data_IF_541746932150
#
_entry.id   IF_541746932150
#
_cell.length_a   1.000
_cell.length_b   1.000
_cell.length_c   1.000
_cell.angle_alpha   90.00
_cell.angle_beta   90.00
_cell.angle_gamma   90.00
#
_symmetry.space_group_name_H-M   'P 1'
#
loop_
_entity.id
_entity.type
_entity.pdbx_description
1 polymer ?
#
# COMPACT_ATOMS: atom_id res chain seq x y z
N UNK A 1 25.31 3.42 -16.88
CA UNK A 1 25.33 4.41 -16.63
C UNK A 1 24.09 5.08 -17.57
N UNK A 2 22.62 5.08 -17.44
CA UNK A 2 21.36 5.75 -18.32
C UNK A 2 20.58 5.90 -17.44
N UNK A 3 20.66 7.21 -17.18
CA UNK A 3 19.93 8.21 -16.52
C UNK A 3 18.56 8.13 -17.10
N UNK A 4 17.57 7.16 -16.69
CA UNK A 4 15.97 7.32 -17.36
C UNK A 4 15.14 8.86 -17.02
N UNK A 5 15.29 9.59 -17.82
CA UNK A 5 14.56 10.55 -17.28
C UNK A 5 13.05 10.53 -17.44
N UNK A 6 12.74 10.57 -16.11
CA UNK A 6 11.50 10.87 -15.52
C UNK A 6 10.59 11.93 -15.63
N UNK A 7 9.97 11.51 -17.27
CA UNK A 7 8.93 13.02 -17.25
C UNK A 7 7.83 12.68 -16.57
N UNK A 8 7.94 13.76 -15.38
CA UNK A 8 6.70 14.09 -14.55
C UNK A 8 5.70 14.57 -15.63
N UNK A 9 4.46 14.39 -15.34
CA UNK A 9 3.38 14.97 -16.06
C UNK A 9 3.72 15.85 -15.07
N UNK A 10 3.27 16.77 -15.29
CA UNK A 10 2.76 18.02 -14.63
C UNK A 10 1.74 18.67 -15.10
N UNK A 11 0.80 18.09 -13.52
CA UNK A 11 -0.66 18.65 -14.07
C UNK A 11 -0.68 19.88 -13.29
N UNK A 12 -0.65 20.85 -14.17
CA UNK A 12 -0.24 22.70 -13.36
C UNK A 12 -0.51 22.54 -12.14
N UNK A 13 0.16 22.97 -11.43
CA UNK A 13 0.08 23.97 -10.33
C UNK A 13 -0.01 25.40 -10.65
N UNK A 14 -0.99 26.35 -11.04
CA UNK A 14 -0.22 27.40 -10.62
C UNK A 14 0.48 28.27 -10.45
N UNK A 15 1.65 28.52 -10.14
CA UNK A 15 2.41 29.30 -9.24
C UNK A 15 2.99 30.14 -9.18
N UNK A 16 1.57 30.89 -8.10
CA UNK A 16 1.59 32.33 -7.68
C UNK A 16 2.50 32.64 -6.48
N UNK A 17 3.51 33.31 -7.05
CA UNK A 17 4.42 34.28 -5.80
C UNK A 17 4.22 34.94 -4.98
N UNK A 18 3.83 34.20 -3.87
CA UNK A 18 3.56 35.70 -2.98
C UNK A 18 4.42 35.17 -1.68
N UNK A 19 5.60 35.31 -1.40
CA UNK A 19 5.38 36.36 -0.65
C UNK A 19 5.46 36.27 0.97
N UNK A 20 6.44 36.29 1.63
CA UNK A 20 6.49 36.03 3.11
C UNK A 20 5.93 36.68 4.18
N UNK A 21 4.63 36.37 4.37
CA UNK A 21 3.75 36.59 5.32
C UNK A 21 3.57 35.39 5.57
N UNK A 22 3.25 36.06 7.48
CA UNK A 22 2.82 34.79 8.18
C UNK A 22 1.88 33.92 7.95
N UNK A 23 2.03 32.63 8.56
CA UNK A 23 1.38 31.38 8.21
C UNK A 23 0.18 31.25 8.30
N UNK A 24 -0.47 30.55 7.15
CA UNK A 24 -1.81 31.05 7.44
C UNK A 24 -2.95 29.85 7.70
N UNK A 25 -3.84 30.01 8.25
CA UNK A 25 -5.00 29.04 9.06
C UNK A 25 -4.98 28.18 7.74
N UNK A 26 -5.46 26.86 8.36
CA UNK A 26 -5.34 25.37 7.40
C UNK A 26 -6.64 25.63 6.70
N UNK A 27 -6.62 25.45 4.90
CA UNK A 27 -7.76 25.65 3.95
C UNK A 27 -7.24 24.51 3.16
N UNK A 28 -8.50 24.28 2.60
CA UNK A 28 -8.30 22.77 1.74
C UNK A 28 -7.73 23.23 0.42
N UNK A 29 -6.85 24.09 -0.03
CA UNK A 29 -6.32 24.70 -1.42
C UNK A 29 -4.68 23.64 -0.77
N UNK A 30 -4.64 24.05 0.43
CA UNK A 30 -3.02 24.10 1.21
C UNK A 30 -2.91 22.79 1.25
N UNK A 31 -3.63 21.39 1.23
CA UNK A 31 -3.05 20.05 1.51
C UNK A 31 -3.61 19.65 0.21
N UNK A 32 -2.64 18.77 0.23
CA UNK A 32 -3.15 17.81 -1.85
C UNK A 32 -2.25 16.50 -1.01
N UNK A 33 -2.56 15.69 -1.96
CA UNK A 33 -2.23 14.25 -1.81
C UNK A 33 -2.18 13.96 -3.08
N UNK A 34 -1.25 13.27 -3.45
CA UNK A 34 -0.76 12.57 -5.20
C UNK A 34 -0.01 11.05 -4.84
N UNK A 35 0.12 10.13 -5.83
CA UNK A 35 1.26 9.07 -5.67
C UNK A 35 2.03 9.61 -7.25
N UNK A 36 2.82 8.97 -7.01
CA UNK A 36 4.14 8.67 -7.96
C UNK A 36 3.65 8.38 -9.40
N UNK A 37 2.44 7.33 -9.07
CA UNK A 37 1.79 6.74 -10.21
C UNK A 37 0.21 6.04 -9.91
N UNK A 38 -0.87 6.41 -10.67
CA UNK A 38 -2.04 6.25 -10.47
C UNK A 38 -2.32 4.66 -10.79
N UNK A 39 -1.54 4.16 -11.44
CA UNK A 39 -1.03 2.73 -11.79
C UNK A 39 0.02 2.52 -11.46
N UNK A 40 0.36 0.95 -10.55
CA UNK A 40 1.89 0.64 -10.11
C UNK A 40 1.37 -0.94 -11.03
N UNK A 41 2.27 -1.05 -12.04
CA UNK A 41 2.94 -2.33 -12.56
C UNK A 41 3.42 -3.52 -11.68
N UNK A 42 4.30 -2.63 -10.19
CA UNK A 42 4.84 -3.69 -10.06
C UNK A 42 4.68 -3.85 -8.39
N UNK A 43 3.51 -3.51 -7.59
CA UNK A 43 2.78 -3.09 -6.63
C UNK A 43 3.77 -2.23 -5.57
N UNK A 44 4.77 -2.11 -6.20
CA UNK A 44 5.25 -0.24 -5.63
C UNK A 44 5.15 0.94 -5.86
N UNK A 45 4.69 1.97 -5.21
CA UNK A 45 4.56 3.34 -4.84
C UNK A 45 4.74 4.71 -4.03
N UNK A 46 4.59 5.70 -3.80
CA UNK A 46 4.68 6.84 -3.28
C UNK A 46 3.50 7.37 -3.03
N UNK A 47 2.75 7.13 -2.08
CA UNK A 47 1.96 8.24 -2.01
C UNK A 47 2.56 9.43 -1.05
N UNK A 48 2.49 10.52 -1.44
CA UNK A 48 3.04 11.59 -1.39
C UNK A 48 1.93 12.90 -1.03
N UNK A 49 1.86 13.36 0.21
CA UNK A 49 1.20 14.24 0.94
C UNK A 49 1.63 15.36 1.00
N UNK A 50 1.42 16.65 0.19
CA UNK A 50 1.90 17.77 0.62
C UNK A 50 1.14 18.58 1.42
N UNK A 51 1.68 19.44 1.73
CA UNK A 51 1.52 20.68 2.74
C UNK A 51 1.89 21.82 2.01
N UNK A 52 1.34 22.69 1.30
CA UNK A 52 1.66 23.72 0.88
C UNK A 52 2.65 24.93 1.38
N UNK A 53 3.31 25.84 1.55
CA UNK A 53 4.20 26.70 1.35
C UNK A 53 3.25 27.42 2.45
N UNK A 54 3.56 28.31 3.83
CA UNK A 54 2.65 28.93 4.88
C UNK A 54 1.70 27.94 5.53
N UNK A 55 1.54 27.10 5.46
CA UNK A 55 1.07 26.45 6.06
C UNK A 55 1.44 26.17 7.57
N UNK A 56 0.96 26.63 9.11
CA UNK A 56 1.45 26.16 10.19
C UNK A 56 1.69 24.26 10.01
N UNK A 57 2.46 24.02 11.90
CA UNK A 57 2.54 23.04 11.87
C UNK A 57 1.19 22.16 11.94
N UNK A 58 0.44 21.01 11.71
CA UNK A 58 -0.39 20.22 11.34
C UNK A 58 -0.69 18.91 11.94
N UNK A 59 -1.28 18.24 12.52
CA UNK A 59 -1.06 16.14 12.44
C UNK A 59 -1.70 15.95 11.54
N UNK A 60 -1.08 14.82 11.00
CA UNK A 60 -2.38 14.34 10.02
C UNK A 60 -2.44 12.81 9.78
N UNK A 61 -3.00 12.09 9.18
CA UNK A 61 -3.59 10.94 9.18
C UNK A 61 -3.69 10.49 7.93
N UNK A 62 -3.31 9.24 7.47
CA UNK A 62 -3.40 8.50 5.77
C UNK A 62 -3.72 7.22 6.56
N UNK A 63 -5.03 7.02 5.89
CA UNK A 63 -5.70 5.47 5.87
C UNK A 63 -5.79 5.07 4.80
N UNK A 64 -5.34 3.81 4.18
CA UNK A 64 -5.36 2.96 3.40
C UNK A 64 -6.81 2.13 3.28
N UNK A 65 -7.92 2.10 2.93
CA UNK A 65 -9.23 1.45 2.72
C UNK A 65 -9.47 1.11 4.30
N UNK A 66 -9.27 2.51 4.57
CA UNK A 66 -9.99 2.69 6.29
C UNK A 66 -9.30 2.24 6.86
N UNK A 67 -7.84 1.32 6.61
CA UNK A 67 -6.93 1.00 8.04
C UNK A 67 -6.02 2.09 7.77
N UNK A 68 -5.09 2.19 8.86
CA UNK A 68 -4.04 3.57 9.33
C UNK A 68 -2.79 2.95 8.24
N UNK A 69 -2.46 3.78 8.17
CA UNK A 69 -0.87 3.68 7.13
C UNK A 69 0.05 4.33 7.66
N UNK A 70 -0.39 6.16 7.99
CA UNK A 70 0.88 6.95 8.61
C UNK A 70 -0.07 7.62 9.57
N UNK A 71 0.77 8.37 11.00
CA UNK A 71 0.25 9.17 11.27
C UNK A 71 1.47 10.40 11.85
N UNK A 72 1.17 11.70 11.70
CA UNK A 72 2.25 12.28 12.19
C UNK A 72 1.81 13.76 12.70
N UNK A 73 2.41 14.13 14.02
CA UNK A 73 1.76 15.42 14.55
C UNK A 73 3.09 16.33 14.14
N UNK A 74 3.09 17.51 14.58
CA UNK A 74 3.88 18.39 14.62
C UNK A 74 4.27 18.82 13.00
N UNK A 75 3.50 18.26 12.28
CA UNK A 75 4.00 17.90 11.05
C UNK A 75 3.87 19.76 9.89
N UNK A 76 5.34 20.31 9.76
CA UNK A 76 5.95 21.39 8.91
C UNK A 76 5.41 21.42 7.30
N UNK A 77 4.94 22.69 6.91
CA UNK A 77 4.85 22.17 5.31
C UNK A 77 6.09 21.69 4.76
N UNK A 78 5.74 21.35 3.22
CA UNK A 78 6.46 20.51 2.40
C UNK A 78 5.77 19.05 1.91
N UNK A 79 6.86 18.34 1.16
CA UNK A 79 6.36 17.00 0.86
C UNK A 79 6.78 15.86 2.22
N UNK A 80 6.07 14.91 1.91
CA UNK A 80 5.90 13.64 2.92
C UNK A 80 5.45 12.90 2.28
N UNK A 81 6.37 11.92 1.98
CA UNK A 81 6.81 10.64 1.29
C UNK A 81 5.75 9.41 2.23
N UNK A 82 5.25 8.55 1.67
CA UNK A 82 4.97 7.13 2.64
C UNK A 82 4.98 6.23 1.27
N UNK A 83 5.74 5.27 1.70
CA UNK A 83 6.27 4.24 0.46
C UNK A 83 5.22 2.91 0.65
N UNK A 84 4.80 2.50 -0.31
CA UNK A 84 3.94 1.45 -0.08
C UNK A 84 4.84 0.28 -1.08
N UNK A 85 4.66 -0.49 -0.40
CA UNK A 85 5.73 -1.94 -1.32
C UNK A 85 4.60 -2.94 -1.17
N UNK A 86 5.14 -3.54 -2.46
CA UNK A 86 4.69 -5.38 -2.31
C UNK A 86 3.00 -5.47 -2.20
N UNK A 87 2.24 -4.58 -2.71
CA UNK A 87 0.69 -3.92 -2.95
C UNK A 87 0.41 -5.32 -3.79
N UNK A 88 -0.86 -6.05 -3.44
CA UNK A 88 -0.97 -7.00 -4.81
C UNK A 88 -2.06 -6.21 -5.63
N UNK A 89 -2.41 -6.97 -7.12
CA UNK A 89 -3.66 -6.77 -7.47
C UNK A 89 -4.77 -6.01 -6.97
N UNK A 90 -4.97 -4.98 -7.30
CA UNK A 90 -6.10 -4.38 -6.75
C UNK A 90 -6.04 -2.61 -6.49
N UNK A 91 -7.49 -2.66 -6.04
CA UNK A 91 -7.48 -0.74 -6.30
C UNK A 91 -7.37 -0.50 -4.83
N UNK A 92 -6.67 0.65 -4.23
CA UNK A 92 -6.61 1.36 -3.03
C UNK A 92 -7.04 2.62 -2.83
N UNK A 93 -7.60 2.75 -1.84
CA UNK A 93 -8.41 4.25 -1.62
C UNK A 93 -7.30 4.38 -0.13
N UNK A 94 -7.13 5.82 -0.44
CA UNK A 94 -6.04 6.85 0.10
C UNK A 94 -6.98 7.79 0.57
N UNK A 95 -6.98 8.07 2.23
CA UNK A 95 -7.66 9.07 2.87
C UNK A 95 -6.89 9.83 3.82
N UNK A 96 -6.91 11.01 3.23
CA UNK A 96 -5.65 11.55 4.23
C UNK A 96 -7.00 12.88 4.98
N UNK A 97 -6.45 12.74 6.28
CA UNK A 97 -7.27 14.14 7.56
C UNK A 97 -5.89 14.67 7.49
N UNK A 98 -5.91 16.29 7.62
CA UNK A 98 -5.33 16.74 7.94
C UNK A 98 -5.91 18.00 9.15
N UNK A 99 -5.18 17.81 10.40
CA UNK A 99 -5.59 18.75 11.48
C UNK A 99 -5.04 20.25 11.60
N UNK A 100 -5.35 21.17 12.03
CA UNK A 100 -4.52 21.97 13.03
C UNK A 100 -4.76 22.17 14.39
N UNK A 101 -3.82 22.99 14.75
CA UNK A 101 -3.73 23.13 16.46
C UNK A 101 -5.09 23.92 17.15
N UNK A 102 -6.22 24.63 15.94
CA UNK A 102 -7.63 25.31 16.05
C UNK A 102 -8.49 24.54 15.92
N UNK A 103 -8.19 23.36 15.33
CA UNK A 103 -9.38 22.22 15.24
C UNK A 103 -9.83 22.09 14.09
N UNK A 104 -9.45 22.92 12.78
CA UNK A 104 -9.70 22.55 11.63
C UNK A 104 -9.09 21.48 11.00
N UNK A 105 -10.46 21.01 10.12
CA UNK A 105 -9.66 19.46 9.56
C UNK A 105 -9.92 19.68 7.99
N UNK A 106 -8.89 19.15 7.32
CA UNK A 106 -9.14 19.14 5.80
C UNK A 106 -8.89 17.65 5.78
N UNK A 107 -9.74 17.29 4.60
CA UNK A 107 -9.74 15.58 4.20
C UNK A 107 -9.69 15.67 2.53
N UNK A 108 -8.94 14.99 2.37
CA UNK A 108 -8.69 14.24 0.75
C UNK A 108 -8.44 13.11 0.40
N UNK A 109 -8.97 12.40 -0.86
CA UNK A 109 -9.24 11.20 -1.32
C UNK A 109 -8.48 11.08 -2.39
N UNK A 110 -7.54 10.06 -2.28
CA UNK A 110 -6.74 9.39 -3.72
C UNK A 110 -7.12 7.55 -3.79
N UNK A 111 -7.42 7.43 -5.27
CA UNK A 111 -7.55 6.29 -5.52
C UNK A 111 -5.85 5.73 -6.19
N UNK A 112 -5.33 4.71 -5.95
CA UNK A 112 -3.96 3.99 -7.01
C UNK A 112 -4.68 2.59 -6.89
N UNK A 113 -4.37 2.20 -8.34
CA UNK A 113 -4.15 0.98 -8.57
C UNK A 113 -3.36 0.08 -9.21
N UNK A 114 -3.17 -1.23 -8.75
CA UNK A 114 -2.54 -2.13 -8.94
C UNK A 114 -2.73 -3.08 -9.66
N UNK A 115 -2.10 -3.26 -10.68
CA UNK A 115 -2.35 -4.29 -11.93
C UNK A 115 -1.41 -5.81 -11.34
N UNK A 116 -1.80 -6.07 -12.69
CA UNK A 116 -1.14 -7.37 -12.31
C UNK A 116 0.41 -7.27 -12.93
N UNK A 117 1.26 -7.19 -11.22
CA UNK A 117 2.92 -7.48 -10.94
C UNK A 117 2.87 -9.00 -10.76
N UNK A 118 4.09 -9.54 -11.34
CA UNK A 118 4.53 -11.07 -10.57
C UNK A 118 5.47 -10.08 -9.44
N UNK A 119 4.35 -10.10 -8.54
CA UNK A 119 5.10 -9.89 -6.70
C UNK A 119 4.22 -11.07 -5.82
N UNK A 120 4.97 -12.20 -5.37
CA UNK A 120 4.37 -13.23 -4.95
C UNK A 120 3.38 -12.82 -3.42
N UNK A 121 2.31 -13.57 -2.71
CA UNK A 121 2.04 -14.02 -1.99
C UNK A 121 2.01 -13.10 -0.39
N UNK A 122 1.61 -12.46 0.25
CA UNK A 122 0.76 -13.04 1.60
C UNK A 122 0.19 -12.10 1.77
N UNK A 123 -1.11 -12.74 1.99
CA UNK A 123 -1.89 -12.50 3.31
C UNK A 123 -4.17 -12.55 2.80
N UNK A 124 -4.23 -13.86 1.92
CA UNK A 124 -5.44 -14.19 2.03
C UNK A 124 -5.87 -14.71 3.41
N UNK A 125 -6.64 -13.48 3.92
CA UNK A 125 -7.32 -13.40 5.11
C UNK A 125 -8.83 -15.01 4.46
N UNK A 126 -8.23 -16.01 4.77
CA UNK A 126 -9.50 -17.16 5.42
C UNK A 126 -10.62 -17.67 4.53
N UNK A 127 -11.05 -17.21 4.10
CA UNK A 127 -12.25 -17.28 2.89
C UNK A 127 -12.12 -17.77 1.57
N UNK A 128 -10.53 -17.75 0.70
CA UNK A 128 -10.63 -18.53 -0.28
C UNK A 128 -8.89 -19.54 -0.08
N UNK A 129 -9.04 -20.49 0.66
CA UNK A 129 -7.95 -21.10 0.41
C UNK A 129 -7.72 -22.19 -0.95
N UNK A 130 -6.57 -21.49 -1.57
CA UNK A 130 -6.31 -22.14 -2.85
C UNK A 130 -6.23 -23.22 -2.46
N UNK A 131 -6.01 -24.29 -3.93
CA UNK A 131 -6.07 -25.47 -4.25
C UNK A 131 -4.70 -25.92 -4.10
N UNK A 132 -4.21 -27.02 -3.57
CA UNK A 132 -2.84 -26.88 -3.61
C UNK A 132 -2.21 -27.58 -5.18
N UNK A 133 -1.07 -27.19 -5.62
CA UNK A 133 -0.19 -27.14 -7.38
C UNK A 133 0.77 -27.89 -6.47
N UNK A 134 1.17 -28.60 -7.21
CA UNK A 134 2.75 -29.60 -7.34
C UNK A 134 3.38 -28.56 -8.64
N UNK A 135 3.27 -27.56 -9.14
CA UNK A 135 3.75 -27.01 -10.21
C UNK A 135 5.17 -26.14 -10.05
N UNK A 136 5.42 -26.61 -8.85
CA UNK A 136 7.00 -26.10 -8.06
C UNK A 136 6.42 -24.66 -7.41
N UNK A 137 5.50 -24.79 -7.01
CA UNK A 137 5.07 -23.31 -5.97
C UNK A 137 5.66 -23.54 -4.68
N UNK A 138 6.30 -22.28 -4.36
CA UNK A 138 6.93 -22.17 -2.70
C UNK A 138 5.59 -22.05 -1.75
N UNK A 139 5.98 -23.38 -0.81
CA UNK A 139 4.94 -22.97 0.42
C UNK A 139 6.15 -22.76 1.01
N UNK A 140 5.40 -21.74 2.57
CA UNK A 140 5.84 -21.42 3.82
C UNK A 140 5.28 -21.80 5.21
N UNK A 141 5.69 -22.21 6.02
CA UNK A 141 5.09 -22.61 7.11
C UNK A 141 3.97 -21.85 7.52
N UNK A 142 2.97 -22.32 7.69
CA UNK A 142 2.17 -21.37 8.00
C UNK A 142 0.48 -21.13 6.83
N UNK A 143 1.49 -21.83 5.59
CA UNK A 143 0.26 -21.73 4.07
C UNK A 143 -0.80 -22.53 4.60
N UNK A 144 -1.80 -22.85 3.97
CA UNK A 144 -2.72 -23.16 3.68
C UNK A 144 -3.58 -23.92 2.53
N UNK A 145 -4.07 -25.20 2.04
CA UNK A 145 -4.23 -25.36 1.10
C UNK A 145 -5.46 -26.26 1.09
N UNK A 146 -6.10 -26.27 0.08
CA UNK A 146 -7.50 -27.30 -0.58
C UNK A 146 -6.59 -28.49 -1.46
N UNK A 147 -6.49 -29.74 -0.97
CA UNK A 147 -6.41 -30.96 -1.82
C UNK A 147 -7.59 -32.27 -1.06
N UNK A 148 -7.85 -32.62 -2.07
CA UNK A 148 -9.39 -33.77 -2.22
C UNK A 148 -10.29 -33.07 -1.12
N UNK A 149 -10.76 -31.98 -1.28
CA UNK A 149 -12.12 -31.86 -0.24
C UNK A 149 -11.63 -31.37 1.02
N UNK A 150 -10.18 -31.20 1.62
CA UNK A 150 -9.71 -31.41 2.75
C UNK A 150 -8.63 -29.72 2.35
N UNK A 151 -8.82 -29.49 3.50
CA UNK A 151 -8.17 -28.35 3.90
C UNK A 151 -6.34 -28.97 4.91
N UNK A 152 -5.50 -28.42 3.98
CA UNK A 152 -4.07 -28.61 5.37
C UNK A 152 -2.82 -27.45 5.06
N UNK A 153 -2.35 -28.05 6.13
CA UNK A 153 -1.80 -26.32 6.57
C UNK A 153 -0.11 -26.67 6.32
N UNK A 154 0.91 -25.89 5.69
CA UNK A 154 2.49 -26.34 5.67
C UNK A 154 2.94 -26.60 7.35
N UNK A 155 3.61 -27.34 7.42
CA UNK A 155 4.63 -27.30 8.64
C UNK A 155 5.33 -27.05 8.35
N UNK A 156 6.64 -26.81 7.40
CA UNK A 156 7.70 -26.85 6.72
C UNK A 156 7.84 -26.19 5.51
N UNK A 157 8.46 -24.95 5.35
CA UNK A 157 8.45 -24.42 4.40
C UNK A 157 9.47 -25.06 3.02
N UNK A 158 8.78 -25.23 2.03
CA UNK A 158 9.02 -26.29 0.43
C UNK A 158 8.45 -25.48 -0.60
N UNK A 159 9.43 -26.14 -1.85
CA UNK A 159 9.14 -25.91 -2.72
C UNK A 159 8.04 -27.06 -3.34
N UNK A 160 6.65 -26.99 -3.97
CA UNK A 160 6.05 -28.17 -4.17
C UNK A 160 6.77 -28.80 -5.09
N UNK A 161 6.46 -30.36 -4.76
CA UNK A 161 6.83 -31.31 -5.49
C UNK A 161 5.48 -32.51 -6.22
N UNK A 162 4.95 -33.13 -6.87
CA UNK A 162 3.76 -34.18 -7.38
C UNK A 162 4.25 -35.56 -6.43
N UNK A 163 5.26 -35.73 -5.79
CA UNK A 163 5.50 -36.74 -4.95
C UNK A 163 5.18 -36.02 -3.40
N UNK A 164 4.65 -34.68 -2.89
CA UNK A 164 4.99 -34.01 -1.75
C UNK A 164 3.48 -33.38 -1.93
N UNK A 165 2.30 -33.69 -1.84
CA UNK A 165 1.06 -34.09 -2.13
C UNK A 165 0.06 -33.72 -0.29
N UNK A 166 -0.43 -33.02 -0.15
CA UNK A 166 -0.64 -33.16 1.42
C UNK A 166 -0.82 -34.66 2.19
N UNK A 167 -1.62 -35.39 1.13
CA UNK A 167 -1.43 -36.96 1.87
C UNK A 167 -0.62 -37.64 1.53
N UNK A 168 0.10 -37.79 0.73
CA UNK A 168 1.46 -38.05 0.67
C UNK A 168 2.61 -38.11 1.87
N UNK A 169 2.85 -36.35 1.60
CA UNK A 169 3.89 -35.87 2.56
C UNK A 169 3.25 -35.39 4.09
N UNK A 170 3.10 -36.52 4.92
CA UNK A 170 2.25 -35.75 6.05
C UNK A 170 3.57 -34.94 7.24
N UNK A 171 4.83 -35.08 6.70
CA UNK A 171 5.76 -33.86 7.61
C UNK A 171 5.79 -32.85 7.36
N UNK A 172 5.19 -32.37 5.86
CA UNK A 172 5.35 -31.09 5.38
C UNK A 172 3.92 -30.42 5.88
N UNK A 173 2.78 -31.14 5.61
CA UNK A 173 1.34 -31.08 5.55
C UNK A 173 0.67 -31.38 6.78
N UNK A 174 -0.04 -30.73 6.76
CA UNK A 174 -1.12 -30.63 8.54
C UNK A 174 -2.56 -30.53 8.20
N UNK A 175 -3.64 -31.57 7.84
CA UNK A 175 -4.83 -31.84 7.76
C UNK A 175 -5.48 -30.48 9.03
N UNK A 176 -6.41 -29.89 8.85
CA UNK A 176 -7.00 -28.53 9.22
C UNK A 176 -8.44 -29.28 9.59
N UNK A 177 -9.32 -29.05 10.24
CA UNK A 177 -10.64 -28.69 9.98
C UNK A 177 -11.01 -27.62 9.73
#
# INVERSE_FOLDING_TARGET
MKKKVISMILVGLSLALVGCGDKSTLTEDKVNISADKEVSEDGNYVVVVELCEGVKSVDYTLTENGQLVSSKEDVDEGLKENIMSNKVKGEYEYVLTVKDDEGNTVTKELAVKVDDSLAASATLSDSSIAEWSGDGIEYVVGDKVNYSDKKYKCLQGHTSQDDWNPVSAASLWKEIK
#
